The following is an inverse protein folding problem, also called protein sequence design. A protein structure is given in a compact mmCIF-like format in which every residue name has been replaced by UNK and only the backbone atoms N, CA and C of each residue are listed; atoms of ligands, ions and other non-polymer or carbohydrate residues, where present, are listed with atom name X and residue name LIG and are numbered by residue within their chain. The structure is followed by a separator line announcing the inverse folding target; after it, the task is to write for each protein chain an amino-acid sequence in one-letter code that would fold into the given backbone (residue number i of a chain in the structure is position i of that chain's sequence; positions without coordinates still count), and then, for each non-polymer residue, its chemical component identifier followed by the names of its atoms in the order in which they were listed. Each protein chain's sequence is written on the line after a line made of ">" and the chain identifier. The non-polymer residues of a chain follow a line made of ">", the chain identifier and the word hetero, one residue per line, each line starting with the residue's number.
data_IF_446520233652
#
_entry.id   IF_446520233652
#
_cell.length_a   1.000
_cell.length_b   1.000
_cell.length_c   1.000
_cell.angle_alpha   90.00
_cell.angle_beta   90.00
_cell.angle_gamma   90.00
#
_symmetry.space_group_name_H-M   'P 1'
#
loop_
_entity.id
_entity.type
_entity.pdbx_description
1 polymer ?
#
# COMPACT_ATOMS: atom_id res chain seq x y z
N UNK A 1 -3.89 53.52 -11.51
CA UNK A 1 -3.90 53.43 -10.36
C UNK A 1 -3.47 51.94 -9.93
N UNK A 2 -2.31 51.13 -9.84
CA UNK A 2 -2.24 49.61 -9.34
C UNK A 2 -2.86 48.55 -9.07
N UNK A 3 -2.20 48.03 -10.23
CA UNK A 3 -1.97 46.58 -10.24
C UNK A 3 -1.12 46.02 -9.15
N UNK A 4 -1.18 44.61 -8.75
CA UNK A 4 -0.29 43.96 -9.13
C UNK A 4 -0.96 42.20 -9.23
N UNK A 5 -0.47 41.34 -10.41
CA UNK A 5 -0.74 40.89 -10.83
C UNK A 5 0.20 38.93 -9.38
N UNK A 6 -0.92 38.27 -9.30
CA UNK A 6 -0.52 37.09 -8.45
C UNK A 6 -0.01 36.30 -9.44
N UNK A 7 1.23 36.14 -9.42
CA UNK A 7 2.09 35.19 -10.80
C UNK A 7 2.02 33.94 -10.48
N UNK A 8 2.26 33.14 -11.57
CA UNK A 8 2.43 31.36 -10.98
C UNK A 8 3.58 31.07 -10.30
N UNK A 9 3.17 29.96 -9.51
CA UNK A 9 4.30 29.26 -8.73
C UNK A 9 5.08 28.30 -9.87
N UNK A 10 5.99 29.32 -10.04
CA UNK A 10 6.91 28.72 -11.34
C UNK A 10 8.19 29.20 -10.55
N UNK A 11 9.00 28.89 -9.54
CA UNK A 11 10.23 30.03 -9.28
C UNK A 11 11.18 28.13 -8.69
N UNK A 12 12.02 28.37 -9.35
CA UNK A 12 13.02 27.24 -8.91
C UNK A 12 13.16 26.09 -7.99
N UNK A 13 12.58 25.19 -7.21
CA UNK A 13 12.38 24.07 -6.91
C UNK A 13 14.56 24.16 -6.28
N UNK A 14 14.65 24.87 -5.02
CA UNK A 14 15.99 24.34 -5.10
C UNK A 14 17.14 22.82 -4.61
N UNK A 15 17.85 22.68 -5.00
CA UNK A 15 18.36 21.23 -5.36
C UNK A 15 18.12 20.61 -3.87
N UNK A 16 18.30 21.47 -3.15
CA UNK A 16 18.12 20.98 -1.73
C UNK A 16 16.14 20.68 -1.09
N UNK A 17 14.83 21.17 -1.91
CA UNK A 17 13.96 20.96 -1.67
C UNK A 17 13.76 19.96 -2.77
N UNK A 18 14.17 19.91 -3.98
CA UNK A 18 13.98 18.61 -4.60
C UNK A 18 14.34 17.55 -4.12
N UNK A 19 15.53 17.14 -3.53
CA UNK A 19 15.59 16.21 -2.44
C UNK A 19 14.91 15.72 -1.38
N UNK A 20 14.45 16.76 -0.88
CA UNK A 20 13.40 16.80 0.42
C UNK A 20 12.03 16.42 -0.31
N UNK A 21 11.58 16.86 -1.40
CA UNK A 21 10.28 16.14 -2.28
C UNK A 21 10.01 15.05 -2.67
N UNK A 22 11.36 14.85 -3.21
CA UNK A 22 11.92 13.48 -3.70
C UNK A 22 11.62 12.42 -2.47
N UNK A 23 12.29 12.70 -1.39
CA UNK A 23 12.00 11.74 -0.29
C UNK A 23 10.50 11.24 0.34
N UNK A 24 10.07 12.80 0.34
CA UNK A 24 8.67 12.84 0.86
C UNK A 24 7.83 11.41 0.07
N UNK A 25 7.97 12.04 -1.03
CA UNK A 25 7.18 11.07 -2.09
C UNK A 25 7.43 9.54 -2.06
N UNK A 26 8.79 9.53 -2.07
CA UNK A 26 9.19 7.92 -1.37
C UNK A 26 8.13 7.40 -0.81
N UNK A 27 8.53 7.81 0.57
CA UNK A 27 7.87 7.53 1.90
C UNK A 27 6.09 7.75 1.55
N UNK A 28 5.90 8.21 0.93
CA UNK A 28 4.24 8.23 1.36
C UNK A 28 3.72 7.26 -0.15
N UNK A 29 4.58 6.90 -1.43
CA UNK A 29 4.75 5.98 -2.23
C UNK A 29 4.71 4.51 -1.81
N UNK A 30 5.52 4.66 -0.41
CA UNK A 30 5.66 3.12 0.86
C UNK A 30 4.66 2.80 1.22
N UNK A 31 3.69 4.12 1.63
CA UNK A 31 2.44 3.97 2.52
C UNK A 31 1.16 3.50 2.03
N UNK A 32 1.31 4.39 0.48
CA UNK A 32 0.37 4.11 -0.41
C UNK A 32 0.37 2.34 -0.76
N UNK A 33 1.48 1.46 -0.89
CA UNK A 33 1.23 0.31 -1.38
C UNK A 33 1.17 -0.63 -0.68
N UNK A 34 1.85 -0.21 1.36
CA UNK A 34 1.75 -0.96 2.02
C UNK A 34 -0.37 -0.77 2.63
N UNK A 35 -1.23 0.31 2.35
CA UNK A 35 -2.39 0.57 2.42
C UNK A 35 -2.99 -0.15 1.51
N UNK A 36 -2.24 -0.41 0.05
CA UNK A 36 -3.10 -0.84 -1.12
C UNK A 36 -3.18 -2.92 -0.42
N UNK A 37 -1.78 -3.16 0.09
CA UNK A 37 -2.04 -4.52 0.34
C UNK A 37 -3.08 -4.73 1.59
N UNK A 38 -3.09 -3.84 2.52
CA UNK A 38 -3.96 -4.35 3.58
C UNK A 38 -5.26 -4.46 3.05
N UNK A 39 -5.83 -3.03 1.95
CA UNK A 39 -7.48 -3.40 1.44
C UNK A 39 -7.46 -4.24 0.39
N UNK A 40 -6.46 -5.29 0.06
CA UNK A 40 -6.84 -6.38 -0.55
C UNK A 40 -6.50 -7.66 0.23
N UNK A 41 -5.75 -7.95 0.98
CA UNK A 41 -5.58 -8.77 2.21
C UNK A 41 -7.07 -8.64 2.97
N UNK A 42 -7.38 -7.61 3.35
CA UNK A 42 -9.06 -7.47 3.99
C UNK A 42 -10.10 -8.07 2.73
N UNK A 43 -10.21 -7.59 1.58
CA UNK A 43 -11.05 -8.37 0.88
C UNK A 43 -11.04 -9.35 0.16
N UNK A 44 -9.63 -10.38 0.20
CA UNK A 44 -9.95 -11.52 0.38
C UNK A 44 -9.87 -12.28 1.67
N UNK A 45 -10.00 -12.13 2.62
CA UNK A 45 -9.80 -12.69 4.16
C UNK A 45 -10.86 -12.36 4.99
N UNK A 46 -11.32 -11.19 4.70
CA UNK A 46 -12.68 -11.06 5.53
C UNK A 46 -13.80 -11.74 5.18
N UNK A 47 -13.90 -11.96 3.86
CA UNK A 47 -15.30 -13.19 3.96
C UNK A 47 -14.70 -14.52 3.99
N UNK A 48 -13.62 -15.16 4.09
CA UNK A 48 -13.10 -16.12 4.54
C UNK A 48 -13.08 -16.43 6.65
N UNK A 49 -13.03 -15.37 6.99
CA UNK A 49 -12.13 -15.41 8.95
C UNK A 49 -13.36 -15.01 9.30
N UNK A 50 -14.01 -13.63 8.74
CA UNK A 50 -15.38 -13.21 9.64
C UNK A 50 -16.78 -13.37 9.39
N UNK A 51 -17.20 -14.17 10.11
CA UNK A 51 -18.61 -14.66 10.10
C UNK A 51 -19.40 -13.47 11.04
N UNK A 52 -18.93 -12.56 12.08
CA UNK A 52 -19.84 -11.86 12.78
C UNK A 52 -18.49 -10.60 13.73
N UNK A 53 -19.20 -9.72 13.28
CA UNK A 53 -18.69 -8.48 13.62
C UNK A 53 -18.71 -7.90 15.27
N UNK A 54 -17.51 -8.05 15.98
CA UNK A 54 -17.54 -7.98 17.27
C UNK A 54 -16.82 -6.73 17.39
N UNK A 55 -16.67 -6.39 18.84
CA UNK A 55 -15.68 -4.67 19.37
C UNK A 55 -14.21 -5.79 19.26
N UNK A 56 -13.81 -6.81 19.17
CA UNK A 56 -12.73 -7.72 18.96
C UNK A 56 -12.75 -8.93 18.28
N UNK A 57 -11.90 -9.27 17.85
CA UNK A 57 -11.10 -10.11 17.16
C UNK A 57 -11.27 -11.65 18.10
N UNK A 58 -11.99 -12.46 17.46
CA UNK A 58 -11.85 -13.36 18.79
C UNK A 58 -10.90 -14.05 17.97
N UNK A 59 -10.07 -15.30 19.36
CA UNK A 59 -8.70 -16.39 18.67
C UNK A 59 -8.84 -17.00 17.78
N UNK A 60 -9.99 -17.39 17.26
CA UNK A 60 -10.22 -18.41 16.24
C UNK A 60 -9.74 -17.06 14.97
N UNK A 61 -10.40 -15.85 14.55
CA UNK A 61 -10.49 -15.26 13.73
C UNK A 61 -9.10 -14.50 13.42
N UNK A 62 -8.33 -14.32 14.62
CA UNK A 62 -7.00 -13.81 14.23
C UNK A 62 -6.00 -14.72 13.80
N UNK A 63 -6.30 -16.17 14.18
CA UNK A 63 -5.67 -17.28 13.85
C UNK A 63 -5.92 -17.83 12.08
N UNK A 64 -7.52 -17.09 11.90
CA UNK A 64 -7.63 -17.56 10.52
C UNK A 64 -7.24 -16.17 9.60
N UNK A 65 -7.02 -14.93 10.04
CA UNK A 65 -6.46 -13.83 9.50
C UNK A 65 -4.95 -14.06 8.97
N UNK A 66 -4.38 -14.36 10.22
CA UNK A 66 -2.79 -14.52 10.27
C UNK A 66 -2.70 -15.86 9.17
N UNK A 67 -3.26 -17.05 8.92
CA UNK A 67 -3.26 -18.28 7.98
C UNK A 67 -3.92 -17.78 7.14
N UNK A 68 -4.79 -17.19 6.60
CA UNK A 68 -5.08 -15.87 5.38
C UNK A 68 -4.04 -15.50 4.69
N UNK A 69 -3.55 -14.57 5.32
CA UNK A 69 -2.73 -13.61 4.90
C UNK A 69 -1.13 -14.78 4.48
N UNK A 70 -0.33 -15.18 4.88
CA UNK A 70 0.21 -16.39 4.84
C UNK A 70 0.08 -17.11 3.62
N UNK A 71 -0.90 -17.70 3.24
CA UNK A 71 -1.30 -18.51 2.61
C UNK A 71 -0.99 -17.76 1.24
N UNK A 72 -2.03 -16.84 1.89
CA UNK A 72 -2.15 -15.79 0.30
C UNK A 72 -0.69 -15.49 -0.43
N UNK A 73 0.14 -14.87 0.61
CA UNK A 73 1.70 -14.74 0.41
C UNK A 73 2.71 -15.94 -0.07
N UNK A 74 2.24 -17.11 0.21
CA UNK A 74 2.70 -18.83 -0.41
C UNK A 74 2.82 -18.26 -1.98
N UNK A 75 1.25 -18.32 -1.70
CA UNK A 75 0.64 -18.72 -3.39
C UNK A 75 1.30 -17.65 -4.39
N UNK A 76 0.84 -16.13 -3.69
CA UNK A 76 1.87 -15.19 -4.79
C UNK A 76 3.04 -15.54 -4.89
N UNK A 77 3.99 -16.01 -4.30
CA UNK A 77 5.59 -15.82 -4.28
C UNK A 77 5.90 -17.03 -5.28
N UNK A 78 5.23 -18.14 -5.08
CA UNK A 78 4.85 -19.80 -6.05
C UNK A 78 4.50 -18.94 -7.37
N UNK A 79 3.63 -18.61 -7.95
CA UNK A 79 2.78 -17.61 -8.98
C UNK A 79 3.83 -16.97 -9.37
N UNK A 80 4.54 -16.17 -9.27
CA UNK A 80 5.98 -15.20 -9.54
C UNK A 80 7.07 -15.79 -9.89
N UNK A 81 7.08 -16.83 -9.12
CA UNK A 81 8.58 -18.18 -9.55
C UNK A 81 8.16 -18.60 -10.62
N UNK A 82 7.11 -19.18 -11.04
CA UNK A 82 6.70 -19.76 -12.24
C UNK A 82 6.60 -19.52 -13.44
N UNK A 83 6.22 -17.97 -13.08
CA UNK A 83 6.03 -17.07 -14.19
C UNK A 83 7.43 -16.41 -14.73
N UNK A 84 8.51 -16.21 -13.61
CA UNK A 84 9.96 -15.97 -13.84
C UNK A 84 10.18 -17.43 -14.72
N UNK A 85 10.25 -18.62 -14.37
CA UNK A 85 10.74 -20.13 -14.90
C UNK A 85 9.93 -19.93 -16.43
N UNK A 86 8.92 -19.37 -16.62
CA UNK A 86 8.23 -19.53 -18.22
C UNK A 86 8.82 -18.32 -18.65
N UNK A 87 9.53 -17.73 -18.19
CA UNK A 87 10.22 -16.94 -19.77
C UNK A 87 11.27 -16.82 -20.14
N UNK A 88 12.20 -17.96 -19.87
CA UNK A 88 13.09 -18.57 -19.96
C UNK A 88 13.32 -19.65 -21.01
#
# INVERSE_FOLDING_TARGET
>A
MSSPEAGAPSSELSSKQQQEIAKFIETEQQKAKLQQAIHNFTSICWPKCITKVNDKLGKDEEQCLANCVERYLDCNFQIIKSLEAAKK
#
